data_IF_640961726788
#
_entry.id   IF_640961726788
#
_cell.length_a   1.000
_cell.length_b   1.000
_cell.length_c   1.000
_cell.angle_alpha   90.00
_cell.angle_beta   90.00
_cell.angle_gamma   90.00
#
_symmetry.space_group_name_H-M   'P 1'
#
loop_
_entity.id
_entity.type
_entity.pdbx_description
1 polymer ?
#
# COMPACT_ATOMS: atom_id res chain seq x y z
N UNK A 1 -10.69 58.92 16.62
CA UNK A 1 -11.14 58.31 15.46
C UNK A 1 -12.23 57.23 16.10
N UNK A 2 -13.30 57.25 15.59
CA UNK A 2 -14.22 56.26 16.05
C UNK A 2 -14.26 54.98 14.82
N UNK A 3 -13.74 53.90 14.60
CA UNK A 3 -13.42 53.03 14.06
C UNK A 3 -15.31 52.15 13.82
N UNK A 4 -15.78 52.32 12.68
CA UNK A 4 -16.76 52.18 12.63
C UNK A 4 -16.98 50.13 13.05
N UNK A 5 -18.10 50.00 13.94
CA UNK A 5 -18.08 48.96 14.76
C UNK A 5 -17.90 48.04 13.58
N UNK A 6 -19.03 48.23 12.35
CA UNK A 6 -18.71 46.97 10.98
C UNK A 6 -17.47 46.70 10.87
N UNK A 7 -16.22 47.58 10.48
CA UNK A 7 -15.34 47.28 10.14
C UNK A 7 -13.89 46.10 10.90
N UNK A 8 -14.35 46.52 12.63
CA UNK A 8 -14.03 46.11 13.29
C UNK A 8 -14.23 44.64 13.34
N UNK A 9 -15.72 44.42 12.76
CA UNK A 9 -16.34 42.86 13.08
C UNK A 9 -15.90 42.12 11.97
N UNK A 10 -15.57 42.76 10.60
CA UNK A 10 -15.42 42.26 9.42
C UNK A 10 -13.95 42.13 9.18
N UNK A 11 -12.91 42.92 10.02
CA UNK A 11 -11.62 42.19 10.41
C UNK A 11 -11.27 41.32 10.87
N UNK A 12 -12.15 40.92 12.08
CA UNK A 12 -12.08 39.66 12.97
C UNK A 12 -12.56 38.59 12.13
N UNK A 13 -13.61 38.54 11.40
CA UNK A 13 -14.25 37.82 10.57
C UNK A 13 -13.26 37.11 9.53
N UNK A 14 -12.36 37.83 8.93
CA UNK A 14 -11.40 37.69 7.63
C UNK A 14 -9.80 37.19 8.44
N UNK A 15 -9.82 37.36 9.66
CA UNK A 15 -8.75 37.03 10.62
C UNK A 15 -9.10 35.26 10.95
N UNK A 16 -9.76 35.52 11.36
CA UNK A 16 -10.77 33.88 12.02
C UNK A 16 -10.62 32.64 10.58
N UNK A 17 -10.87 33.59 9.26
CA UNK A 17 -11.16 32.78 7.94
C UNK A 17 -9.64 32.49 7.40
N UNK A 18 -8.61 33.33 7.72
CA UNK A 18 -7.14 33.17 7.23
C UNK A 18 -6.61 31.98 8.19
N UNK A 19 -6.63 31.98 9.45
CA UNK A 19 -6.38 31.12 10.43
C UNK A 19 -7.30 29.81 10.31
N UNK A 20 -8.57 29.60 10.27
CA UNK A 20 -8.92 27.79 9.68
C UNK A 20 -8.68 27.62 8.35
N UNK A 21 -8.00 28.32 7.48
CA UNK A 21 -7.46 27.77 6.12
C UNK A 21 -6.37 27.47 6.24
N UNK A 22 -5.59 28.25 7.30
CA UNK A 22 -4.04 28.05 7.64
C UNK A 22 -3.97 26.60 8.55
N UNK A 23 -4.34 26.62 9.26
CA UNK A 23 -4.91 25.23 9.70
C UNK A 23 -5.10 24.15 9.04
N UNK A 24 -6.31 24.24 8.57
CA UNK A 24 -6.81 23.28 7.23
C UNK A 24 -5.86 22.91 6.38
N UNK A 25 -5.15 23.82 5.65
CA UNK A 25 -3.55 23.57 4.81
C UNK A 25 -2.35 22.54 5.55
N UNK A 26 -1.87 23.74 6.95
CA UNK A 26 -1.23 22.58 7.65
C UNK A 26 -1.51 21.26 8.00
N UNK A 27 -2.69 21.12 8.33
CA UNK A 27 -3.42 19.67 8.46
C UNK A 27 -3.42 19.02 7.56
N UNK A 28 -3.35 19.28 5.97
CA UNK A 28 -3.53 18.88 4.90
C UNK A 28 -1.86 17.96 4.85
N UNK A 29 -1.29 19.12 5.16
CA UNK A 29 0.77 18.75 4.42
C UNK A 29 0.91 18.10 5.66
N UNK A 30 0.65 18.36 7.19
CA UNK A 30 1.52 17.30 7.81
C UNK A 30 1.00 15.74 7.57
N UNK A 31 -0.58 15.83 7.10
CA UNK A 31 -0.90 14.00 6.54
C UNK A 31 -0.29 13.54 5.34
N UNK A 32 0.04 15.10 4.31
CA UNK A 32 0.67 14.26 2.97
C UNK A 32 2.00 13.90 3.50
N UNK A 33 2.88 14.46 4.46
CA UNK A 33 4.04 14.03 4.23
C UNK A 33 4.62 12.91 5.12
N UNK A 34 3.36 12.64 6.19
CA UNK A 34 3.68 11.41 6.98
C UNK A 34 2.78 10.24 6.18
N UNK A 35 2.18 10.33 5.33
CA UNK A 35 2.09 9.38 3.65
C UNK A 35 3.00 9.21 3.23
N UNK A 36 3.55 10.15 2.57
CA UNK A 36 5.13 10.06 1.96
C UNK A 36 6.05 9.59 2.51
N UNK A 37 6.46 9.28 4.10
CA UNK A 37 7.36 9.16 4.41
C UNK A 37 6.94 7.02 4.38
N UNK A 38 5.86 7.15 4.69
CA UNK A 38 5.55 5.37 4.79
C UNK A 38 5.21 5.16 3.52
N UNK A 39 4.75 5.73 2.40
CA UNK A 39 4.78 4.39 0.97
C UNK A 39 6.05 4.56 0.15
N UNK A 40 7.33 5.40 0.61
CA UNK A 40 8.66 4.91 0.12
C UNK A 40 8.95 3.90 0.21
N UNK A 41 8.98 3.68 1.54
CA UNK A 41 9.04 2.31 1.90
C UNK A 41 8.34 1.03 1.55
N UNK A 42 6.91 1.16 1.43
CA UNK A 42 6.10 0.43 0.69
C UNK A 42 6.37 -0.05 -0.54
N UNK A 43 6.66 1.36 -1.70
CA UNK A 43 6.72 0.62 -2.64
C UNK A 43 8.09 0.06 -2.81
N UNK A 44 8.98 0.46 -2.30
CA UNK A 44 10.16 -0.36 -2.27
C UNK A 44 10.12 -1.68 -1.77
N UNK A 45 9.41 -1.60 -0.99
CA UNK A 45 9.53 -3.66 -0.51
C UNK A 45 8.38 -4.15 -1.76
N UNK A 46 7.15 -3.47 -1.87
CA UNK A 46 6.61 -4.23 -3.41
C UNK A 46 7.52 -3.94 -4.33
N UNK A 47 8.57 -3.17 -4.59
CA UNK A 47 9.08 -3.73 -6.20
C UNK A 47 9.92 -4.60 -5.87
N UNK A 48 10.81 -5.17 -4.57
CA UNK A 48 11.57 -6.02 -4.37
C UNK A 48 10.40 -7.38 -4.27
N UNK A 49 9.84 -8.06 -3.70
CA UNK A 49 8.65 -8.42 -3.76
C UNK A 49 8.38 -8.76 -5.14
N UNK A 50 7.84 -8.11 -5.91
CA UNK A 50 7.49 -8.32 -7.55
C UNK A 50 8.60 -8.67 -8.26
N UNK A 51 9.93 -8.39 -7.79
CA UNK A 51 10.99 -9.07 -8.50
C UNK A 51 11.24 -10.32 -8.41
N UNK A 52 11.31 -10.71 -6.58
CA UNK A 52 11.33 -12.30 -6.42
C UNK A 52 10.56 -12.94 -7.02
N UNK A 53 9.04 -12.73 -6.79
CA UNK A 53 8.02 -13.39 -7.72
C UNK A 53 7.98 -14.07 -8.87
N UNK A 54 8.65 -12.62 -9.89
CA UNK A 54 8.77 -12.77 -11.19
C UNK A 54 9.47 -13.41 -11.64
N UNK A 55 10.88 -13.85 -10.58
CA UNK A 55 12.11 -14.75 -11.28
C UNK A 55 11.70 -15.94 -10.70
N UNK A 56 10.63 -16.43 -9.82
CA UNK A 56 10.23 -17.75 -9.36
C UNK A 56 9.12 -18.00 -10.66
N UNK A 57 8.41 -17.22 -11.25
CA UNK A 57 7.36 -17.93 -12.21
C UNK A 57 7.89 -17.74 -13.53
N UNK A 58 8.97 -16.65 -13.92
CA UNK A 58 9.03 -16.92 -15.07
C UNK A 58 10.55 -17.64 -15.60
N UNK A 59 10.26 -19.01 -14.69
CA UNK A 59 11.52 -20.11 -14.68
C UNK A 59 12.33 -19.53 -15.22
N UNK A 60 13.25 -18.44 -14.62
CA UNK A 60 14.76 -17.78 -14.85
C UNK A 60 15.29 -17.67 -14.16
N UNK A 61 14.98 -18.34 -12.57
CA UNK A 61 15.80 -18.92 -11.79
C UNK A 61 16.67 -20.54 -11.95
N UNK A 62 18.16 -20.51 -11.65
CA UNK A 62 18.47 -22.26 -11.31
C UNK A 62 17.78 -22.54 -9.76
N UNK A 63 17.33 -22.31 -9.25
CA UNK A 63 17.27 -22.65 -8.12
C UNK A 63 16.01 -21.54 -7.53
N UNK A 64 14.73 -22.47 -8.13
CA UNK A 64 13.33 -21.85 -7.51
C UNK A 64 13.48 -22.07 -5.76
N UNK A 65 13.98 -23.00 -5.22
CA UNK A 65 13.76 -23.15 -3.61
C UNK A 65 13.95 -21.90 -3.30
N UNK A 66 15.67 -21.26 -3.34
CA UNK A 66 15.86 -19.90 -2.55
C UNK A 66 15.11 -18.97 -3.22
N UNK A 67 14.47 -18.23 -4.40
CA UNK A 67 13.99 -17.30 -4.87
C UNK A 67 12.11 -17.66 -4.12
N UNK A 68 11.84 -18.48 -3.90
CA UNK A 68 10.32 -19.01 -3.42
C UNK A 68 10.08 -18.53 -1.82
N UNK A 69 11.82 -18.55 -1.22
CA UNK A 69 12.25 -18.41 0.18
C UNK A 69 12.82 -16.51 -0.01
N UNK A 70 13.33 -16.25 -0.63
CA UNK A 70 13.24 -14.58 -1.10
C UNK A 70 12.09 -13.99 -0.96
N UNK A 71 10.86 -14.31 -2.10
CA UNK A 71 9.41 -14.17 -1.80
C UNK A 71 8.64 -14.00 -0.57
N UNK A 72 9.00 -15.05 0.39
CA UNK A 72 8.31 -15.27 1.43
C UNK A 72 9.36 -14.09 2.70
N UNK A 73 10.58 -13.90 2.31
CA UNK A 73 10.92 -13.03 3.50
C UNK A 73 10.61 -11.48 2.45
N UNK A 74 10.53 -11.32 1.17
CA UNK A 74 10.28 -9.87 1.08
C UNK A 74 8.57 -9.63 1.31
N UNK A 75 7.74 -10.72 1.04
CA UNK A 75 6.57 -10.04 1.29
C UNK A 75 6.19 -10.33 3.10
N UNK A 76 6.45 -11.17 3.84
CA UNK A 76 6.97 -10.87 4.74
C UNK A 76 7.41 -8.92 5.56
N UNK A 77 8.26 -8.19 4.84
CA UNK A 77 8.42 -7.09 4.89
C UNK A 77 7.85 -5.95 4.04
N UNK A 78 7.19 -6.38 3.01
CA UNK A 78 6.27 -6.06 2.22
C UNK A 78 5.05 -5.86 3.54
N UNK A 79 4.18 -6.89 3.82
CA UNK A 79 3.08 -7.02 4.99
C UNK A 79 3.61 -6.31 6.17
N UNK A 80 4.59 -6.49 6.74
CA UNK A 80 4.47 -5.45 8.26
C UNK A 80 4.90 -3.84 7.67
N UNK A 81 5.64 -3.30 6.39
CA UNK A 81 5.50 -1.94 5.86
C UNK A 81 3.77 -2.01 5.67
N UNK A 82 2.78 -2.31 4.41
CA UNK A 82 1.74 -2.35 4.88
C UNK A 82 0.63 -2.16 5.59
N UNK A 83 1.29 -3.02 6.63
CA UNK A 83 0.04 -2.64 8.25
C UNK A 83 0.28 -1.57 8.48
N UNK A 84 2.26 -1.42 9.25
CA UNK A 84 2.10 0.18 9.50
C UNK A 84 1.54 1.55 9.00
N UNK A 85 1.49 1.24 7.06
CA UNK A 85 1.25 2.56 6.43
C UNK A 85 -0.68 2.80 6.64
N UNK A 86 -1.04 1.49 6.70
CA UNK A 86 -2.60 1.06 7.08
C UNK A 86 -3.06 2.04 8.76
N UNK A 87 -1.88 1.45 9.63
CA UNK A 87 -2.00 2.49 11.10
C UNK A 87 -2.30 3.46 10.87
N UNK A 88 -1.47 4.41 9.97
CA UNK A 88 -1.73 5.68 10.00
C UNK A 88 -2.92 6.32 9.48
N UNK A 89 -2.81 5.39 8.24
CA UNK A 89 -4.24 5.75 7.27
C UNK A 89 -5.48 5.28 7.84
N UNK A 90 -5.60 4.29 8.99
CA UNK A 90 -7.11 4.16 10.23
C UNK A 90 -7.53 5.59 10.74
N UNK A 91 -6.65 5.99 11.33
CA UNK A 91 -7.20 7.37 12.23
C UNK A 91 -8.46 8.17 11.29
N UNK A 92 -8.22 7.77 9.75
CA UNK A 92 -9.21 8.66 9.05
C UNK A 92 -10.52 7.63 8.26
N UNK A 93 -10.17 6.44 7.85
CA UNK A 93 -11.09 5.81 7.22
C UNK A 93 -11.68 4.45 7.20
N UNK A 94 -12.83 4.39 7.48
CA UNK A 94 -13.55 3.26 7.60
C UNK A 94 -13.10 2.15 6.41
N UNK A 95 -12.87 0.67 6.67
CA UNK A 95 -13.51 -0.55 5.42
C UNK A 95 -11.99 -1.05 5.16
N UNK A 96 -11.11 -1.25 6.04
CA UNK A 96 -9.50 -2.16 6.33
C UNK A 96 -9.78 -3.20 6.95
N UNK A 97 -10.75 -3.56 7.78
CA UNK A 97 -10.20 -4.89 8.59
C UNK A 97 -10.69 -6.17 7.79
N UNK A 98 -10.54 -6.45 6.66
CA UNK A 98 -9.84 -7.36 5.90
C UNK A 98 -8.59 -7.39 5.19
N UNK A 99 -7.86 -6.01 5.01
CA UNK A 99 -6.63 -6.38 4.37
C UNK A 99 -5.95 -6.75 4.91
N UNK A 100 -5.45 -6.74 6.65
CA UNK A 100 -4.89 -7.61 7.53
C UNK A 100 -4.94 -8.94 6.83
N UNK A 101 -6.22 -9.57 7.05
CA UNK A 101 -6.58 -11.08 6.90
C UNK A 101 -6.30 -11.26 5.68
N UNK A 102 -6.37 -10.94 4.57
CA UNK A 102 -5.74 -11.23 3.24
C UNK A 102 -4.20 -11.03 3.10
N UNK A 103 -3.44 -10.27 3.54
CA UNK A 103 -1.83 -10.41 3.74
C UNK A 103 -1.43 -11.51 4.96
N UNK A 104 -2.24 -11.58 5.76
CA UNK A 104 -1.94 -12.84 6.68
C UNK A 104 -1.94 -14.00 5.68
N UNK A 105 -3.62 -14.23 5.02
CA UNK A 105 -3.31 -15.24 3.79
C UNK A 105 -2.85 -15.38 3.10
N UNK A 106 -2.41 -14.69 2.08
CA UNK A 106 -1.04 -14.71 0.96
C UNK A 106 0.41 -15.08 2.22
N UNK A 107 0.67 -14.84 2.81
CA UNK A 107 1.98 -15.18 3.36
C UNK A 107 1.69 -16.42 3.96
N UNK A 108 0.54 -16.99 4.38
CA UNK A 108 0.64 -18.55 4.56
C UNK A 108 0.63 -19.42 3.61
N UNK A 109 -0.27 -19.20 2.36
CA UNK A 109 -0.05 -19.36 1.03
C UNK A 109 1.68 -19.60 0.65
N UNK A 110 2.45 -18.33 1.01
CA UNK A 110 3.98 -18.53 0.45
C UNK A 110 5.18 -19.44 1.09
N UNK A 111 4.32 -19.39 2.44
CA UNK A 111 4.80 -20.37 3.47
C UNK A 111 4.78 -21.83 3.20
N UNK A 112 3.45 -22.27 2.65
CA UNK A 112 3.00 -23.48 2.39
C UNK A 112 3.66 -23.83 0.83
N UNK A 113 4.22 -22.91 -0.32
CA UNK A 113 4.71 -23.20 -1.22
C UNK A 113 6.13 -23.79 -0.90
N UNK A 114 6.60 -22.96 -0.20
CA UNK A 114 8.11 -23.01 0.65
C UNK A 114 8.69 -24.33 0.85
N UNK A 115 7.46 -24.75 1.98
CA UNK A 115 7.79 -26.16 2.65
C UNK A 115 7.31 -27.14 1.79
N UNK A 116 6.72 -27.15 0.63
CA UNK A 116 6.59 -28.32 -0.34
C UNK A 116 7.48 -28.19 -0.81
N UNK A 117 7.97 -27.39 -1.50
CA UNK A 117 9.58 -26.59 -2.82
C UNK A 117 10.76 -27.17 -1.88
N UNK A 118 10.32 -27.56 -0.60
CA UNK A 118 11.82 -27.68 -0.03
C UNK A 118 11.43 -29.29 -0.05
N UNK A 119 10.41 -29.93 0.49
CA UNK A 119 10.09 -31.53 0.85
C UNK A 119 10.21 -31.91 -1.37
N UNK A 120 10.85 -31.25 -1.91
CA UNK A 120 11.13 -31.47 -3.24
C UNK A 120 9.62 -31.63 -4.22
N UNK A 121 8.31 -31.01 -3.55
CA UNK A 121 7.45 -31.04 -4.62
C UNK A 121 7.59 -29.55 -5.37
N UNK A 122 7.31 -29.75 -6.92
CA UNK A 122 7.48 -28.86 -7.73
C UNK A 122 6.53 -27.48 -7.62
N UNK A 123 5.95 -26.55 -7.80
CA UNK A 123 4.93 -25.27 -8.09
C UNK A 123 3.77 -26.41 -9.05
N UNK A 124 2.95 -26.03 -7.73
CA UNK A 124 1.28 -26.39 -8.82
C UNK A 124 0.82 -25.04 -9.90
N UNK A 125 0.36 -25.22 -10.86
CA UNK A 125 -0.36 -24.41 -11.61
C UNK A 125 -1.14 -23.22 -11.26
N UNK A 126 -2.24 -23.64 -10.15
CA UNK A 126 -2.61 -22.87 -8.78
C UNK A 126 -1.68 -22.22 -8.32
N UNK A 127 -0.50 -22.54 -7.73
CA UNK A 127 0.30 -21.76 -7.09
C UNK A 127 1.26 -20.58 -8.08
N UNK A 128 1.15 -21.10 -9.13
CA UNK A 128 2.08 -20.44 -9.88
C UNK A 128 1.10 -19.34 -10.52
N UNK A 129 -0.26 -19.71 -11.14
CA UNK A 129 -1.43 -18.45 -10.80
C UNK A 129 -1.57 -17.67 -9.92
N UNK A 130 -1.49 -17.85 -8.60
CA UNK A 130 -1.32 -16.95 -7.42
C UNK A 130 -0.22 -16.08 -7.20
N UNK A 131 0.99 -16.69 -7.07
CA UNK A 131 2.21 -15.68 -7.27
C UNK A 131 1.85 -14.48 -8.19
N UNK A 132 1.26 -14.99 -9.27
CA UNK A 132 0.94 -13.99 -10.91
C UNK A 132 0.11 -13.05 -10.14
N UNK A 133 -0.91 -13.68 -10.23
CA UNK A 133 -2.52 -12.58 -9.24
C UNK A 133 -1.77 -11.07 -8.32
N UNK A 134 -1.28 -11.70 -7.42
CA UNK A 134 -0.09 -11.26 -6.26
C UNK A 134 0.99 -10.49 -6.90
N UNK A 135 1.49 -10.92 -7.80
CA UNK A 135 2.65 -10.07 -8.49
C UNK A 135 1.68 -8.89 -9.10
N UNK A 136 0.82 -9.35 -10.05
CA UNK A 136 0.06 -8.17 -10.61
C UNK A 136 -0.84 -7.15 -9.73
N UNK A 137 -1.73 -7.54 -8.55
CA UNK A 137 -2.16 -6.59 -7.67
C UNK A 137 -0.84 -5.97 -6.88
N UNK A 138 -0.16 -6.40 -6.47
CA UNK A 138 1.20 -5.13 -6.22
C UNK A 138 1.69 -4.41 -6.99
N UNK A 139 1.90 -4.90 -8.61
CA UNK A 139 2.12 -4.20 -9.28
C UNK A 139 1.45 -2.83 -9.97
N UNK A 140 -0.02 -2.89 -9.79
CA UNK A 140 -1.39 -2.62 -9.90
C UNK A 140 -1.72 -1.22 -8.66
N UNK A 141 -1.28 -1.92 -7.50
CA UNK A 141 -1.20 -0.83 -6.67
C UNK A 141 -0.21 0.01 -6.33
N UNK A 142 1.22 -0.26 -6.91
CA UNK A 142 2.33 0.41 -6.51
C UNK A 142 1.81 1.80 -8.00
N UNK A 143 1.41 1.14 -8.72
CA UNK A 143 1.13 2.21 -9.99
C UNK A 143 0.26 3.00 -10.17
N UNK A 144 -0.79 2.48 -9.06
CA UNK A 144 -1.75 3.64 -9.22
C UNK A 144 -1.69 5.01 -7.75
N UNK A 145 -0.29 4.11 -7.60
CA UNK A 145 0.19 5.24 -6.22
C UNK A 145 1.12 6.57 -6.83
N UNK A 146 1.60 5.80 -7.96
CA UNK A 146 2.24 6.93 -8.94
C UNK A 146 2.18 7.74 -10.09
N UNK A 147 2.55 8.90 -10.38
CA UNK A 147 2.07 9.97 -11.54
C UNK A 147 2.24 9.19 -12.60
N UNK A 148 2.13 9.57 -14.29
CA UNK A 148 2.82 9.38 -15.35
C UNK A 148 4.29 9.71 -15.02
N UNK A 149 4.97 10.29 -14.58
CA UNK A 149 6.10 10.71 -14.36
C UNK A 149 7.12 9.44 -13.68
N UNK A 150 6.22 8.72 -12.91
CA UNK A 150 6.87 7.65 -11.53
C UNK A 150 6.93 8.04 -10.39
N UNK A 151 6.86 9.16 -9.94
CA UNK A 151 7.02 10.28 -8.76
C UNK A 151 5.15 9.80 -8.09
N UNK A 152 5.46 9.59 -6.77
CA UNK A 152 4.81 9.46 -5.75
C UNK A 152 3.62 10.52 -5.96
N UNK A 153 2.47 10.35 -6.31
CA UNK A 153 1.03 11.06 -6.08
C UNK A 153 0.48 10.57 -4.95
N UNK A 154 0.06 10.55 -3.80
CA UNK A 154 -0.98 9.89 -2.98
C UNK A 154 -1.49 11.76 -2.58
N UNK A 155 -2.52 12.14 -2.55
CA UNK A 155 -3.27 13.08 -2.57
C UNK A 155 -4.18 12.86 -1.54
N UNK A 156 -4.70 11.88 -1.03
CA UNK A 156 -5.35 11.49 0.12
C UNK A 156 -5.55 10.06 0.51
N UNK A 157 -5.90 10.26 2.07
CA UNK A 157 -6.67 9.04 2.51
C UNK A 157 -7.30 8.21 1.70
N UNK A 158 -8.27 8.64 0.97
CA UNK A 158 -8.89 7.89 -0.12
C UNK A 158 -8.34 7.37 -0.70
N UNK A 159 -7.78 8.04 -1.58
CA UNK A 159 -7.20 6.86 -2.84
C UNK A 159 -5.98 6.18 -2.30
N UNK A 160 -5.45 5.82 -1.38
CA UNK A 160 -4.99 4.94 -0.23
C UNK A 160 -5.68 3.88 -0.18
N UNK A 161 -6.91 4.27 0.71
CA UNK A 161 -7.98 3.04 0.76
C UNK A 161 -8.54 2.63 -0.69
N UNK A 162 -8.35 3.68 -1.88
CA UNK A 162 -9.01 2.26 -3.03
C UNK A 162 -8.47 1.72 -2.91
N UNK A 163 -6.80 2.27 -3.68
CA UNK A 163 -6.08 0.93 -3.86
C UNK A 163 -5.74 -0.08 -2.75
N UNK A 164 -5.99 0.23 -1.80
CA UNK A 164 -6.00 -1.55 -1.08
C UNK A 164 -7.07 -1.79 -0.96
N UNK A 165 -8.31 -1.82 -0.98
CA UNK A 165 -9.50 -2.08 -1.67
C UNK A 165 -9.50 -3.35 -2.94
N UNK A 166 -9.16 -1.90 -3.78
CA UNK A 166 -8.30 -3.10 -5.58
C UNK A 166 -7.95 -3.93 -5.12
N UNK A 167 -6.34 -4.06 -4.73
CA UNK A 167 -5.44 -5.38 -4.32
C UNK A 167 -6.45 -6.64 -3.44
N UNK A 168 -7.43 -5.80 -2.16
CA UNK A 168 -8.21 -7.51 -1.31
C UNK A 168 -8.90 -7.76 -2.27
N UNK A 169 -9.62 -7.23 -3.31
CA UNK A 169 -10.04 -7.49 -4.25
C UNK A 169 -10.04 -8.71 -5.22
N UNK A 170 -8.76 -7.73 -5.42
CA UNK A 170 -7.64 -8.88 -6.72
C UNK A 170 -7.55 -10.20 -6.38
N UNK A 171 -7.23 -9.69 -4.70
CA UNK A 171 -6.85 -11.54 -4.16
C UNK A 171 -7.97 -12.21 -4.15
N UNK A 172 -9.04 -11.90 -3.51
CA UNK A 172 -9.80 -12.92 -3.33
C UNK A 172 -10.74 -13.25 -4.49
N UNK A 173 -10.99 -12.23 -5.86
CA UNK A 173 -11.21 -13.07 -7.16
C UNK A 173 -10.43 -14.34 -7.54
N UNK A 174 -9.22 -14.30 -7.44
CA UNK A 174 -8.30 -15.33 -7.97
C UNK A 174 -8.26 -16.50 -6.81
N UNK A 175 -9.18 -16.84 -6.03
CA UNK A 175 -9.57 -17.54 -5.22
C UNK A 175 -10.98 -18.31 -5.74
N UNK A 176 -11.77 -17.70 -5.78
CA UNK A 176 -13.12 -18.45 -6.35
C UNK A 176 -13.01 -19.09 -8.17
#
# INVERSE_FOLDING_TARGET
>A
MKIKRSVLIGSIVVAISILVVTIYLSHIHNQKEQIDIYLTPLIKEATLLSSSIRDVTDKKSIDVEIELDMAKKQFASFKNTALETKRIAESEIMGFEDFGSILVHCQERIRVMVEANQNGEPLTPDEVSFLNTLNDSVCASVDALKNDNGILRVTSARQYSNVITAFVDAIRESEN
#
